data_IF_082778508370
#
_entry.id   IF_082778508370
#
_cell.length_a   1.000
_cell.length_b   1.000
_cell.length_c   1.000
_cell.angle_alpha   90.00
_cell.angle_beta   90.00
_cell.angle_gamma   90.00
#
_symmetry.space_group_name_H-M   'P 1'
#
loop_
_entity.id
_entity.type
_entity.pdbx_description
1 polymer ?
#
# COMPACT_ATOMS: atom_id res chain seq x y z
N UNK A 1 -25.30 -25.89 -17.03
CA UNK A 1 -26.05 -25.22 -15.44
C UNK A 1 -25.39 -24.90 -14.72
N UNK A 2 -24.28 -26.24 -14.06
CA UNK A 2 -23.84 -26.36 -12.94
C UNK A 2 -22.90 -25.60 -13.38
N UNK A 3 -21.49 -25.07 -14.34
CA UNK A 3 -20.74 -24.72 -14.74
C UNK A 3 -21.04 -23.31 -14.79
N UNK A 4 -22.10 -22.62 -15.82
CA UNK A 4 -22.15 -21.31 -15.49
C UNK A 4 -22.51 -20.78 -13.99
N UNK A 5 -23.37 -21.51 -13.39
CA UNK A 5 -23.62 -21.14 -11.84
C UNK A 5 -22.42 -21.15 -11.04
N UNK A 6 -21.20 -21.80 -10.96
CA UNK A 6 -19.88 -22.02 -10.50
C UNK A 6 -19.51 -20.37 -11.23
N UNK A 7 -19.31 -20.63 -12.39
CA UNK A 7 -18.45 -19.43 -13.37
C UNK A 7 -18.74 -18.10 -12.82
N UNK A 8 -20.90 -17.88 -12.45
CA UNK A 8 -21.36 -16.54 -11.99
C UNK A 8 -21.07 -16.78 -10.60
N UNK A 9 -21.13 -17.39 -9.88
CA UNK A 9 -20.71 -17.66 -8.36
C UNK A 9 -18.94 -17.17 -8.30
N UNK A 10 -18.48 -17.52 -9.18
CA UNK A 10 -16.51 -16.92 -9.23
C UNK A 10 -16.50 -15.50 -9.54
N UNK A 11 -17.24 -14.92 -10.95
CA UNK A 11 -16.90 -13.69 -11.03
C UNK A 11 -17.83 -12.82 -9.77
N UNK A 12 -18.93 -13.33 -9.66
CA UNK A 12 -19.14 -12.64 -8.43
C UNK A 12 -18.21 -12.30 -6.85
N UNK A 13 -17.54 -13.25 -7.09
CA UNK A 13 -16.33 -12.58 -5.48
C UNK A 13 -15.91 -11.49 -5.62
N UNK A 14 -15.44 -10.92 -7.15
CA UNK A 14 -14.65 -10.06 -7.47
C UNK A 14 -15.60 -8.46 -7.51
N UNK A 15 -17.11 -8.91 -8.45
CA UNK A 15 -17.92 -7.96 -8.58
C UNK A 15 -18.58 -7.12 -7.84
N UNK A 16 -18.86 -7.87 -6.79
CA UNK A 16 -19.47 -7.19 -5.66
C UNK A 16 -18.18 -6.26 -4.75
N UNK A 17 -17.17 -7.04 -4.50
CA UNK A 17 -16.20 -6.24 -3.79
C UNK A 17 -16.13 -4.79 -4.58
N UNK A 18 -16.00 -5.07 -5.82
CA UNK A 18 -15.17 -3.91 -6.78
C UNK A 18 -16.59 -2.62 -6.69
N UNK A 19 -18.08 -3.48 -6.92
CA UNK A 19 -19.02 -2.56 -6.63
C UNK A 19 -19.29 -1.74 -5.68
N UNK A 20 -18.84 -2.51 -4.60
CA UNK A 20 -19.01 -1.63 -2.99
C UNK A 20 -17.89 -0.38 -2.57
N UNK A 21 -16.23 -0.92 -3.28
CA UNK A 21 -15.18 -0.18 -3.38
C UNK A 21 -15.59 1.11 -4.11
N UNK A 22 -15.67 0.54 -5.30
CA UNK A 22 -15.53 1.97 -5.88
C UNK A 22 -17.22 2.67 -6.19
N UNK A 23 -18.16 1.92 -5.97
CA UNK A 23 -19.62 2.54 -5.21
C UNK A 23 -19.55 3.53 -4.40
N UNK A 24 -18.56 3.27 -3.39
CA UNK A 24 -18.94 4.32 -2.16
C UNK A 24 -18.02 5.64 -2.69
N UNK A 25 -17.06 5.49 -3.28
CA UNK A 25 -16.00 6.22 -3.51
C UNK A 25 -16.79 8.25 -4.28
N UNK A 26 -18.04 8.20 -4.69
CA UNK A 26 -18.20 9.29 -5.00
C UNK A 26 -19.07 10.03 -3.19
N UNK A 27 -19.26 9.09 -2.21
CA UNK A 27 -20.25 9.36 -1.40
C UNK A 27 -18.91 9.59 0.09
N UNK A 28 -17.53 8.96 -0.58
CA UNK A 28 -16.53 9.10 0.46
C UNK A 28 -15.71 10.63 -0.29
N UNK A 29 -15.89 10.92 -1.19
CA UNK A 29 -15.21 12.38 -2.19
C UNK A 29 -15.94 13.55 -1.61
N UNK A 30 -17.28 13.21 -1.43
CA UNK A 30 -18.18 14.53 -0.73
C UNK A 30 -18.60 14.64 0.61
N UNK A 31 -18.17 13.67 1.49
CA UNK A 31 -17.86 13.73 2.90
C UNK A 31 -16.92 14.37 2.61
N UNK A 32 -15.44 14.40 2.15
CA UNK A 32 -14.16 14.48 2.36
C UNK A 32 -14.49 16.46 2.05
N UNK A 33 -15.02 16.58 0.64
CA UNK A 33 -14.45 17.73 0.33
C UNK A 33 -15.69 18.98 0.72
N UNK A 34 -16.86 18.19 1.57
CA UNK A 34 -17.94 19.20 2.49
C UNK A 34 -16.63 19.11 3.36
N UNK A 35 -15.83 18.66 4.30
CA UNK A 35 -15.06 18.76 5.40
C UNK A 35 -13.64 19.78 4.92
N UNK A 36 -13.11 19.65 4.03
CA UNK A 36 -12.42 20.17 3.06
C UNK A 36 -12.77 21.62 3.47
N UNK A 37 -13.91 21.96 2.70
CA UNK A 37 -14.52 23.84 2.87
C UNK A 37 -14.45 24.01 3.93
N UNK A 38 -15.55 23.32 5.01
CA UNK A 38 -15.76 23.42 6.30
C UNK A 38 -14.39 23.76 7.37
N UNK A 39 -13.42 23.01 7.61
CA UNK A 39 -11.74 23.44 7.16
C UNK A 39 -10.86 24.40 6.95
N UNK A 40 -10.99 24.66 5.83
CA UNK A 40 -10.42 26.01 5.40
C UNK A 40 -9.97 27.08 5.94
N UNK A 41 -10.91 27.65 6.96
CA UNK A 41 -10.50 28.42 8.50
C UNK A 41 -10.04 27.89 9.37
N UNK A 42 -9.52 26.46 9.59
CA UNK A 42 -8.98 25.65 10.94
C UNK A 42 -7.51 25.91 10.58
N UNK A 43 -6.80 25.71 11.40
CA UNK A 43 -5.57 25.40 11.98
C UNK A 43 -5.06 23.97 11.01
N UNK A 44 -4.74 23.57 10.24
CA UNK A 44 -4.18 22.85 9.51
C UNK A 44 -4.50 20.93 10.41
N UNK A 45 -4.04 21.29 11.66
CA UNK A 45 -3.90 20.21 12.03
C UNK A 45 -5.96 19.34 12.34
N UNK A 46 -6.60 20.37 12.58
CA UNK A 46 -7.89 19.83 12.84
C UNK A 46 -7.92 19.44 11.13
N UNK A 47 -7.51 20.05 9.98
CA UNK A 47 -8.42 19.11 8.75
C UNK A 47 -7.46 17.70 8.67
N UNK A 48 -6.35 18.04 9.23
CA UNK A 48 -5.20 16.37 9.29
C UNK A 48 -6.19 15.36 9.96
N UNK A 49 -6.53 15.51 11.44
CA UNK A 49 -7.15 14.75 12.65
C UNK A 49 -8.43 13.98 11.52
N UNK A 50 -9.25 14.92 10.66
CA UNK A 50 -10.58 14.77 11.00
C UNK A 50 -10.52 13.72 8.89
N UNK A 51 -9.34 14.72 8.14
CA UNK A 51 -9.42 13.69 7.29
C UNK A 51 -8.75 11.82 7.45
N UNK A 52 -7.38 12.09 8.13
CA UNK A 52 -7.07 11.09 8.54
C UNK A 52 -8.30 9.64 9.31
N UNK A 53 -9.41 10.61 10.25
CA UNK A 53 -11.09 9.58 10.39
C UNK A 53 -11.55 9.26 9.07
N UNK A 54 -11.72 10.15 8.27
CA UNK A 54 -12.41 9.81 6.94
C UNK A 54 -11.58 8.55 6.21
N UNK A 55 -9.94 8.79 5.84
CA UNK A 55 -9.25 7.58 5.32
C UNK A 55 -9.39 6.29 6.71
N UNK A 56 -8.81 6.87 7.63
CA UNK A 56 -9.21 5.00 8.34
C UNK A 56 -10.49 4.90 7.77
N UNK A 57 -11.27 5.30 7.88
CA UNK A 57 -13.14 5.00 7.32
C UNK A 57 -13.22 3.88 6.10
N UNK A 58 -12.68 4.64 4.98
CA UNK A 58 -12.91 4.07 3.69
C UNK A 58 -11.84 2.73 3.64
N UNK A 59 -10.27 2.95 4.28
CA UNK A 59 -9.25 1.53 4.33
C UNK A 59 -10.18 0.50 5.01
N UNK A 60 -10.46 1.06 6.37
CA UNK A 60 -11.10 -0.12 7.34
C UNK A 60 -12.34 -1.05 6.58
N UNK A 61 -12.73 -0.17 5.32
CA UNK A 61 -14.71 -1.06 4.53
C UNK A 61 -13.17 -1.72 3.28
N UNK A 62 -12.10 -0.88 2.90
CA UNK A 62 -11.04 -1.95 1.80
C UNK A 62 -10.65 -3.26 2.89
N UNK A 63 -10.15 -3.20 4.15
CA UNK A 63 -9.92 -4.60 4.31
C UNK A 63 -10.59 -5.28 4.94
N UNK A 64 -11.81 -4.65 4.72
CA UNK A 64 -13.61 -5.81 5.19
C UNK A 64 -13.40 -6.68 4.29
N UNK A 65 -13.09 -6.23 2.81
CA UNK A 65 -13.52 -7.36 1.48
C UNK A 65 -11.66 -8.32 1.48
N UNK A 66 -10.51 -7.36 1.61
CA UNK A 66 -9.06 -7.90 1.52
C UNK A 66 -8.81 -9.23 2.48
N UNK A 67 -9.35 -8.46 3.98
CA UNK A 67 -8.91 -9.65 5.19
C UNK A 67 -10.09 -10.58 5.22
N UNK A 68 -11.40 -10.00 5.46
CA UNK A 68 -13.09 -11.00 6.14
C UNK A 68 -13.39 -11.45 5.37
N UNK A 69 -13.57 -10.67 4.29
CA UNK A 69 -14.38 -11.39 2.87
C UNK A 69 -13.47 -12.45 2.42
N UNK A 70 -12.30 -12.47 2.02
CA UNK A 70 -11.46 -13.58 0.97
C UNK A 70 -11.23 -14.83 1.91
N UNK A 71 -11.40 -13.81 3.66
CA UNK A 71 -10.63 -14.73 4.51
C UNK A 71 -9.56 -15.50 4.34
N UNK A 72 -8.46 -14.69 3.63
CA UNK A 72 -7.00 -15.37 3.41
C UNK A 72 -6.22 -15.06 4.91
N UNK A 73 -5.44 -16.00 4.82
CA UNK A 73 -4.73 -15.80 6.78
C UNK A 73 -3.34 -15.14 6.13
N UNK A 74 -3.39 -14.15 7.46
CA UNK A 74 -2.04 -13.62 7.48
C UNK A 74 -1.33 -14.01 8.57
N UNK A 75 -0.14 -14.38 7.91
CA UNK A 75 0.94 -15.05 8.97
C UNK A 75 2.05 -13.93 9.04
N UNK A 76 2.06 -13.30 10.01
CA UNK A 76 3.57 -12.23 10.44
C UNK A 76 4.23 -12.78 11.18
N UNK A 77 5.74 -12.36 10.56
CA UNK A 77 7.03 -13.26 11.20
C UNK A 77 7.47 -12.04 12.11
N UNK A 78 8.31 -12.21 13.13
CA UNK A 78 9.09 -10.93 13.53
C UNK A 78 8.30 -10.29 14.88
N UNK A 79 8.62 -9.41 14.85
CA UNK A 79 7.80 -8.44 16.06
C UNK A 79 7.22 -7.15 15.44
N UNK A 80 5.75 -7.15 14.91
CA UNK A 80 5.33 -5.76 15.15
C UNK A 80 4.50 -5.55 15.98
N UNK A 81 5.63 -4.51 16.56
CA UNK A 81 4.72 -3.38 17.85
C UNK A 81 3.39 -3.06 17.92
N UNK A 82 3.28 -3.50 19.06
CA UNK A 82 1.54 -3.20 19.20
C UNK A 82 1.07 -1.69 19.44
N UNK A 83 2.20 -0.68 19.56
CA UNK A 83 1.84 0.65 19.60
C UNK A 83 2.08 1.39 18.56
N UNK A 84 1.43 2.59 18.25
CA UNK A 84 1.65 3.38 16.80
C UNK A 84 2.50 3.81 17.04
N UNK A 85 3.49 3.82 16.10
CA UNK A 85 4.71 4.67 15.49
C UNK A 85 4.86 5.25 14.49
N UNK A 86 5.28 6.49 14.50
CA UNK A 86 5.97 7.34 13.82
C UNK A 86 7.35 6.35 12.58
N UNK A 87 6.46 5.83 11.33
CA UNK A 87 7.68 4.93 10.84
C UNK A 87 7.62 5.28 9.30
N UNK A 88 8.64 4.76 8.51
CA UNK A 88 9.03 4.90 6.98
C UNK A 88 8.77 3.11 6.95
N UNK A 89 7.63 2.47 6.38
CA UNK A 89 7.39 1.16 5.95
C UNK A 89 8.18 0.90 4.63
N UNK A 90 9.31 0.15 4.75
CA UNK A 90 10.33 -0.49 3.16
C UNK A 90 9.77 -1.75 2.85
N UNK A 91 9.33 -1.93 1.82
CA UNK A 91 8.80 -3.49 1.29
C UNK A 91 9.18 -3.67 0.28
N UNK A 92 9.59 -4.79 -0.12
CA UNK A 92 9.76 -5.29 -1.80
C UNK A 92 8.27 -5.07 -2.05
N UNK A 93 8.59 -5.16 -3.67
CA UNK A 93 6.98 -5.15 -4.63
C UNK A 93 6.70 -5.81 -5.60
N UNK A 94 5.66 -6.66 -5.24
CA UNK A 94 5.63 -7.50 -6.61
C UNK A 94 3.74 -7.92 -6.91
N UNK A 95 3.10 -6.80 -5.86
CA UNK A 95 1.97 -7.04 -6.22
C UNK A 95 0.52 -5.85 -6.41
N UNK A 96 -0.24 -5.66 -7.29
CA UNK A 96 -0.70 -5.00 -6.82
C UNK A 96 -2.03 -4.58 -5.51
N UNK A 97 -1.62 -5.61 -5.34
CA UNK A 97 -2.17 -5.97 -3.21
C UNK A 97 -1.20 -5.18 -2.62
N UNK A 98 0.04 -5.65 -2.73
CA UNK A 98 1.31 -4.78 -1.79
C UNK A 98 0.75 -3.53 -0.82
N UNK A 99 0.25 -2.65 -1.42
CA UNK A 99 -0.85 -1.23 -0.46
C UNK A 99 -1.46 -1.88 0.51
N UNK A 100 -2.02 -2.69 0.46
CA UNK A 100 -3.30 -3.45 1.21
C UNK A 100 -2.62 -4.45 1.85
N UNK A 101 -1.85 -4.75 1.94
CA UNK A 101 -0.47 -5.21 3.00
C UNK A 101 -0.20 -4.17 3.84
N UNK A 102 0.44 -3.29 3.79
CA UNK A 102 0.49 -2.27 4.10
C UNK A 102 -0.47 -1.72 5.22
N UNK A 103 -1.47 -1.54 5.15
CA UNK A 103 -2.84 -1.15 5.35
C UNK A 103 -3.10 -1.97 6.44
N UNK A 104 -2.93 -3.60 6.46
CA UNK A 104 -3.21 -4.87 6.96
C UNK A 104 -2.60 -4.45 8.42
N UNK A 105 -1.17 -4.08 8.14
CA UNK A 105 0.13 -4.05 9.27
C UNK A 105 -0.67 -2.42 9.89
N UNK A 106 -0.46 -1.48 9.42
CA UNK A 106 -1.00 -0.03 10.31
C UNK A 106 -2.37 -0.55 10.91
N UNK A 107 -3.48 -1.21 10.48
CA UNK A 107 -4.60 -1.21 11.14
C UNK A 107 -4.37 -2.16 12.14
N UNK A 108 -3.53 -3.02 12.25
CA UNK A 108 -3.12 -3.50 13.70
C UNK A 108 -2.53 -3.01 14.55
N UNK A 109 -1.76 -1.93 14.27
CA UNK A 109 -1.08 -0.67 15.23
C UNK A 109 -2.26 0.76 15.12
N UNK A 110 -3.41 0.64 14.77
CA UNK A 110 -4.14 2.19 14.45
C UNK A 110 -3.69 3.28 14.34
N UNK A 111 -2.44 2.82 13.25
CA UNK A 111 -1.96 3.91 12.45
C UNK A 111 -2.82 3.75 10.81
N UNK A 112 -3.35 3.23 10.64
CA UNK A 112 -4.17 3.21 9.13
C UNK A 112 -4.67 5.00 8.54
N UNK A 113 -5.16 5.63 9.43
CA UNK A 113 -5.92 6.91 9.02
C UNK A 113 -4.33 7.54 8.41
N UNK A 114 -2.80 7.27 8.98
CA UNK A 114 -1.72 7.72 9.23
C UNK A 114 -0.96 7.54 8.10
N UNK A 115 -1.70 6.45 7.22
CA UNK A 115 -0.61 5.95 5.88
C UNK A 115 -0.43 6.61 4.93
N UNK A 116 0.18 6.91 4.09
CA UNK A 116 1.00 7.61 3.56
C UNK A 116 1.61 7.13 2.35
N UNK A 117 1.72 7.65 0.72
CA UNK A 117 2.60 6.85 -0.06
C UNK A 117 3.34 7.47 -0.66
N UNK A 118 4.41 6.68 -1.38
CA UNK A 118 5.20 6.91 -2.06
C UNK A 118 4.18 6.77 -3.43
N UNK A 119 3.82 7.30 -4.47
CA UNK A 119 3.18 6.98 -5.52
C UNK A 119 4.11 6.83 -6.95
N UNK A 120 3.49 6.42 -7.81
CA UNK A 120 3.87 6.33 -9.53
C UNK A 120 2.78 7.65 -9.64
N UNK A 121 3.41 7.78 -10.30
CA UNK A 121 2.83 10.21 -11.14
C UNK A 121 1.84 9.51 -11.85
N UNK A 122 1.81 8.33 -12.34
CA UNK A 122 0.05 7.88 -13.41
C UNK A 122 -0.87 7.88 -12.10
N UNK A 123 -0.57 7.64 -11.31
CA UNK A 123 -1.84 7.31 -9.96
C UNK A 123 -2.79 8.54 -9.65
N UNK A 124 -2.20 9.59 -10.43
CA UNK A 124 -2.56 11.12 -10.19
C UNK A 124 -3.87 11.17 -10.91
N UNK A 125 -4.09 10.37 -11.88
CA UNK A 125 -4.76 10.71 -12.87
C UNK A 125 -6.20 9.28 -12.71
N UNK A 126 -6.56 8.76 -11.83
CA UNK A 126 -7.01 7.64 -11.19
C UNK A 126 -8.68 8.82 -10.69
N UNK A 127 -9.36 8.56 -11.29
CA UNK A 127 -10.99 8.92 -11.28
C UNK A 127 -11.31 9.41 -9.58
N UNK A 128 -11.38 10.33 -9.37
CA UNK A 128 -11.91 10.59 -7.69
C UNK A 128 -10.53 10.69 -6.79
N UNK A 129 -9.73 9.44 -6.68
CA UNK A 129 -8.58 9.03 -6.01
C UNK A 129 -7.60 10.14 -6.30
N UNK A 130 -6.88 10.35 -7.44
CA UNK A 130 -5.52 10.99 -7.64
C UNK A 130 -5.41 12.29 -6.82
N UNK A 131 -6.29 13.33 -6.86
CA UNK A 131 -6.32 14.88 -5.62
C UNK A 131 -6.58 14.31 -4.62
N UNK A 132 -7.31 13.43 -3.83
CA UNK A 132 -7.38 13.01 -2.95
C UNK A 132 -6.04 12.41 -2.26
N UNK A 133 -5.48 11.30 -2.90
CA UNK A 133 -3.98 10.80 -2.41
C UNK A 133 -3.23 12.06 -2.25
N UNK A 134 -3.30 13.05 -3.39
CA UNK A 134 -2.26 14.31 -2.71
C UNK A 134 -2.92 14.97 -1.63
N UNK A 135 -3.85 14.80 -1.64
CA UNK A 135 -4.08 15.80 -0.79
C UNK A 135 -4.12 14.94 0.95
N UNK A 136 -4.62 13.91 0.94
CA UNK A 136 -4.00 13.40 2.11
C UNK A 136 -2.44 12.49 2.07
N UNK A 137 -1.58 13.58 1.33
CA UNK A 137 -0.11 13.43 2.00
C UNK A 137 0.56 12.58 0.95
N UNK A 138 -0.37 12.12 -0.25
CA UNK A 138 0.43 10.83 -1.12
C UNK A 138 1.61 11.83 -2.07
N UNK A 139 3.05 10.92 -2.25
CA UNK A 139 3.97 12.09 -2.67
C UNK A 139 4.56 11.65 -4.14
N UNK A 140 3.76 12.01 -5.18
CA UNK A 140 4.03 11.37 -6.42
C UNK A 140 4.99 11.70 -7.30
N UNK A 141 5.83 10.09 -7.63
CA UNK A 141 7.38 9.93 -8.44
C UNK A 141 7.15 9.43 -9.74
N UNK A 142 8.19 10.14 -10.72
CA UNK A 142 8.34 9.66 -11.95
C UNK A 142 9.35 9.00 -12.39
N UNK A 143 9.26 7.52 -12.46
CA UNK A 143 10.14 6.66 -12.73
C UNK A 143 11.65 7.10 -13.66
N UNK A 144 11.20 7.77 -14.70
CA UNK A 144 12.34 8.42 -15.53
C UNK A 144 12.68 10.32 -15.29
N UNK A 145 11.67 10.68 -14.93
CA UNK A 145 12.46 12.12 -14.57
C UNK A 145 13.16 12.19 -13.16
N UNK A 146 13.24 13.41 -13.29
CA UNK A 146 14.55 13.77 -11.88
C UNK A 146 13.57 13.86 -10.56
N UNK A 147 13.65 13.15 -9.59
CA UNK A 147 13.29 13.11 -8.57
C UNK A 147 13.04 14.34 -7.72
N UNK A 148 11.70 15.02 -7.69
CA UNK A 148 11.29 15.95 -7.07
C UNK A 148 12.02 16.11 -5.61
N UNK A 149 13.19 16.33 -5.34
CA UNK A 149 13.34 16.11 -3.64
C UNK A 149 12.76 17.19 -2.64
N UNK A 150 12.60 18.13 -3.29
CA UNK A 150 12.25 19.96 -2.38
C UNK A 150 10.72 19.89 -2.50
N UNK A 151 10.00 18.67 -3.63
CA UNK A 151 8.59 19.28 -3.18
C UNK A 151 8.03 18.22 -2.08
N UNK A 152 8.81 16.70 -1.91
CA UNK A 152 9.04 15.50 -0.77
C UNK A 152 8.81 16.52 0.54
N UNK A 153 10.29 17.06 0.70
CA UNK A 153 11.10 17.68 2.04
C UNK A 153 9.93 18.55 2.61
N UNK A 154 9.14 19.53 1.50
CA UNK A 154 8.63 20.80 2.14
C UNK A 154 7.09 19.90 2.36
N UNK A 155 6.63 18.62 1.68
CA UNK A 155 5.21 18.04 2.12
C UNK A 155 5.57 17.27 3.60
N UNK A 156 6.74 16.15 3.62
CA UNK A 156 6.93 15.75 4.55
C UNK A 156 7.10 16.47 6.19
N UNK A 157 7.72 17.50 5.57
CA UNK A 157 8.44 19.01 6.72
C UNK A 157 6.88 19.16 7.15
N UNK A 158 5.46 19.70 6.14
CA UNK A 158 4.67 20.23 6.42
C UNK A 158 3.65 19.34 7.52
N UNK A 159 3.31 17.93 7.48
CA UNK A 159 2.85 16.91 8.07
C UNK A 159 3.87 16.65 9.48
N UNK A 160 4.94 16.96 9.53
CA UNK A 160 5.59 17.06 10.95
C UNK A 160 5.61 18.16 11.53
N UNK A 161 5.57 19.96 11.29
CA UNK A 161 5.16 20.62 11.36
C UNK A 161 3.77 20.62 12.51
N UNK A 162 3.00 20.23 11.55
CA UNK A 162 1.21 19.49 12.04
C UNK A 162 1.22 18.81 13.64
N UNK A 163 2.17 18.28 13.56
CA UNK A 163 2.46 17.07 14.56
C UNK A 163 1.37 15.58 14.47
N UNK A 164 0.95 15.64 12.80
CA UNK A 164 0.59 14.45 12.31
C UNK A 164 1.49 13.02 12.26
N UNK A 165 0.84 11.71 13.17
CA UNK A 165 1.87 10.92 12.67
C UNK A 165 2.10 10.23 11.38
N UNK A 166 2.84 9.56 11.07
CA UNK A 166 3.81 9.37 9.95
C UNK A 166 3.74 7.39 10.02
N UNK A 167 2.60 7.31 8.81
CA UNK A 167 3.02 5.89 8.18
C UNK A 167 3.53 5.87 6.71
N UNK A 168 4.58 6.11 6.55
CA UNK A 168 5.20 6.76 5.21
C UNK A 168 5.74 5.16 4.40
N UNK A 169 4.42 4.53 3.96
CA UNK A 169 4.76 3.94 2.80
C UNK A 169 5.91 3.54 1.62
N UNK A 170 6.84 2.92 1.63
CA UNK A 170 7.98 3.28 0.40
C UNK A 170 7.94 1.95 -0.02
N UNK A 171 8.23 2.07 -1.40
CA UNK A 171 8.47 0.48 -2.46
C UNK A 171 10.15 0.57 -3.34
N UNK A 172 10.92 0.46 -2.76
CA UNK A 172 12.28 0.87 -2.92
C UNK A 172 12.55 0.29 -4.39
N UNK A 173 12.08 -0.56 -4.51
CA UNK A 173 12.50 -1.08 -6.05
C UNK A 173 11.74 -0.54 -7.61
N UNK A 174 10.80 0.70 -6.96
CA UNK A 174 10.15 1.72 -7.78
C UNK A 174 9.30 1.17 -9.13
N UNK A 175 9.05 -0.14 -9.17
CA UNK A 175 8.38 -1.15 -9.85
C UNK A 175 7.85 -2.49 -8.93
N UNK A 176 6.78 -3.21 -9.61
CA UNK A 176 6.66 -4.65 -9.30
C UNK A 176 7.53 -5.75 -9.56
N UNK A 177 7.89 -6.69 -9.22
CA UNK A 177 8.37 -7.99 -9.41
C UNK A 177 7.48 -8.54 -9.88
N UNK A 178 7.66 -9.09 -11.14
CA UNK A 178 7.09 -10.19 -12.10
C UNK A 178 7.96 -10.82 -12.79
N UNK A 179 7.74 -12.51 -12.14
CA UNK A 179 9.10 -13.19 -13.06
C UNK A 179 8.53 -13.36 -14.76
N UNK A 180 7.40 -13.02 -15.22
CA UNK A 180 6.85 -12.89 -16.41
C UNK A 180 7.48 -12.22 -17.60
N UNK A 181 8.16 -10.74 -17.04
CA UNK A 181 8.74 -9.53 -17.11
C UNK A 181 10.29 -9.40 -17.00
N UNK A 182 10.81 -10.44 -17.97
CA UNK A 182 12.10 -11.24 -18.10
C UNK A 182 13.31 -9.85 -18.41
N UNK A 183 12.55 -8.99 -19.07
CA UNK A 183 13.50 -7.45 -19.21
C UNK A 183 13.37 -6.66 -18.59
N UNK A 184 12.57 -6.45 -17.27
CA UNK A 184 12.77 -5.64 -16.14
C UNK A 184 13.41 -6.44 -15.35
N UNK A 185 13.66 -7.81 -15.32
CA UNK A 185 14.75 -8.48 -14.18
C UNK A 185 16.40 -8.50 -14.56
N UNK A 186 16.35 -8.56 -15.91
CA UNK A 186 17.79 -8.63 -16.75
C UNK A 186 18.30 -7.25 -16.88
N UNK A 187 17.86 -6.24 -16.71
CA UNK A 187 17.77 -4.65 -16.41
C UNK A 187 18.60 -4.66 -15.23
N UNK A 188 17.29 -4.78 -14.20
CA UNK A 188 18.11 -4.74 -12.93
C UNK A 188 19.12 -5.50 -12.08
N UNK A 189 19.51 -6.79 -12.80
CA UNK A 189 20.24 -7.53 -12.58
C UNK A 189 21.49 -7.46 -13.45
N UNK A 190 21.89 -6.73 -14.64
CA UNK A 190 22.64 -6.04 -15.27
C UNK A 190 23.03 -4.62 -14.71
N UNK A 191 22.50 -3.96 -14.28
CA UNK A 191 22.49 -2.95 -13.59
C UNK A 191 23.11 -3.12 -11.64
N UNK A 192 22.96 -4.20 -11.02
CA UNK A 192 23.64 -4.12 -10.09
C UNK A 192 24.72 -5.10 -10.54
N UNK A 193 24.95 -6.01 -11.42
CA UNK A 193 26.44 -6.27 -12.02
C UNK A 193 27.12 -4.90 -12.47
N UNK A 194 27.00 -4.16 -13.19
CA UNK A 194 27.94 -2.88 -13.07
C UNK A 194 28.27 -2.26 -12.41
N UNK A 195 26.94 -2.11 -11.16
CA UNK A 195 27.62 -0.98 -10.29
C UNK A 195 28.69 -2.05 -8.92
N UNK A 196 28.67 -3.59 -9.41
CA UNK A 196 29.51 -4.16 -8.33
C UNK A 196 28.63 -4.32 -7.17
N UNK A 197 26.94 -4.28 -7.19
CA UNK A 197 26.35 -4.56 -6.14
C UNK A 197 25.80 -6.18 -6.30
N UNK A 198 25.35 -7.12 -5.48
CA UNK A 198 24.64 -8.30 -5.65
C UNK A 198 23.75 -8.83 -6.35
N UNK A 199 23.59 -9.67 -6.97
CA UNK A 199 22.60 -9.90 -8.22
C UNK A 199 21.25 -10.51 -7.66
N UNK A 200 20.09 -9.58 -7.71
CA UNK A 200 19.42 -10.29 -6.72
C UNK A 200 17.94 -11.22 -7.96
N UNK A 201 17.02 -12.61 -7.34
CA UNK A 201 16.83 -13.26 -8.11
C UNK A 201 15.19 -13.16 -7.74
N UNK A 202 14.69 -12.65 -6.73
CA UNK A 202 13.02 -12.36 -6.62
C UNK A 202 12.85 -10.74 -5.82
N UNK A 203 13.41 -10.16 -5.81
CA UNK A 203 13.60 -8.65 -5.91
C UNK A 203 14.32 -7.78 -6.83
N UNK A 204 13.70 -6.70 -6.92
CA UNK A 204 14.75 -6.01 -8.03
C UNK A 204 15.79 -4.67 -7.22
N UNK A 205 16.44 -4.57 -7.73
CA UNK A 205 17.76 -3.31 -7.37
C UNK A 205 16.79 -2.41 -6.93
N UNK A 206 16.86 -1.92 -5.36
CA UNK A 206 16.70 -0.93 -4.97
C UNK A 206 16.67 0.24 -5.37
N UNK A 207 16.29 1.53 -5.51
CA UNK A 207 15.90 2.72 -5.63
C UNK A 207 15.97 3.79 -4.26
N UNK A 208 17.53 4.14 -4.08
CA UNK A 208 18.00 5.13 -3.01
C UNK A 208 16.75 6.22 -2.56
N UNK A 209 16.52 7.43 -3.45
CA UNK A 209 16.24 8.47 -3.54
C UNK A 209 15.22 9.03 -2.39
N UNK A 210 14.35 8.24 -2.70
CA UNK A 210 13.11 8.22 -2.31
C UNK A 210 13.46 8.35 -0.23
N UNK A 211 13.62 6.90 -0.03
CA UNK A 211 14.25 6.70 1.18
C UNK A 211 14.82 7.15 2.08
N UNK A 212 16.03 7.64 1.17
CA UNK A 212 17.12 8.66 1.89
C UNK A 212 16.36 9.89 2.36
N UNK A 213 15.50 10.84 1.53
CA UNK A 213 14.86 11.87 1.40
C UNK A 213 13.42 12.14 2.13
N UNK A 214 12.79 10.80 2.45
CA UNK A 214 12.03 10.29 3.66
C UNK A 214 13.11 10.12 4.61
N UNK A 215 13.70 9.74 4.89
CA UNK A 215 14.08 9.28 6.28
C UNK A 215 15.39 10.69 6.96
N UNK A 216 15.82 11.63 5.81
CA UNK A 216 16.60 12.48 6.29
C UNK A 216 15.82 13.77 6.20
N UNK A 217 14.40 14.25 5.95
CA UNK A 217 13.34 14.86 6.51
C UNK A 217 12.57 14.52 7.59
N UNK A 218 12.89 12.99 8.18
CA UNK A 218 11.65 12.35 9.18
C UNK A 218 12.17 12.18 10.62
N UNK A 219 14.00 12.10 10.20
CA UNK A 219 14.81 11.31 11.13
C UNK A 219 14.51 11.46 12.82
N UNK A 220 14.19 12.82 12.92
CA UNK A 220 13.93 13.52 14.42
C UNK A 220 12.24 13.63 14.98
N UNK A 221 11.36 13.04 13.56
CA UNK A 221 10.29 12.61 14.25
C UNK A 221 9.95 10.97 13.95
N UNK A 222 10.61 10.12 13.51
CA UNK A 222 10.63 8.81 13.27
C UNK A 222 10.69 7.93 14.73
N UNK A 223 10.22 6.59 15.03
CA UNK A 223 10.29 6.11 15.99
C UNK A 223 11.61 4.49 15.61
N UNK A 224 10.97 4.18 14.41
CA UNK A 224 11.45 3.17 13.59
C UNK A 224 11.45 3.10 12.15
N UNK A 225 12.09 2.39 11.07
CA UNK A 225 11.79 1.74 10.22
C UNK A 225 11.33 0.36 10.25
N UNK A 226 9.92 0.13 9.30
CA UNK A 226 9.80 -1.20 9.43
C UNK A 226 10.22 -1.51 7.89
N UNK A 227 11.51 -2.71 7.80
CA UNK A 227 11.56 -3.21 7.15
C UNK A 227 11.01 -4.74 6.80
N UNK A 228 9.83 -4.69 5.66
CA UNK A 228 8.85 -5.83 5.79
C UNK A 228 8.92 -6.88 4.14
N UNK A 229 9.12 -7.67 4.43
CA UNK A 229 9.13 -8.80 3.15
C UNK A 229 7.78 -9.47 3.61
N UNK A 230 6.83 -9.16 2.04
CA UNK A 230 5.70 -10.20 1.57
C UNK A 230 6.10 -10.75 0.74
N UNK A 231 5.60 -12.16 1.16
CA UNK A 231 4.99 -13.79 -0.31
C UNK A 231 4.02 -13.85 0.04
N UNK A 232 3.32 -13.97 -1.16
CA UNK A 232 2.01 -14.55 -1.85
C UNK A 232 2.17 -16.06 -1.85
N UNK A 233 1.13 -16.82 -0.86
CA UNK A 233 1.49 -18.35 -0.92
C UNK A 233 0.56 -18.77 -2.47
N UNK A 234 0.82 -19.73 -3.00
CA UNK A 234 0.13 -20.46 -3.75
C UNK A 234 0.82 -19.71 -5.28
N UNK A 235 2.23 -19.07 -4.93
CA UNK A 235 2.64 -18.11 -6.38
C UNK A 235 3.63 -19.46 -6.94
N UNK A 236 3.53 -20.95 -7.17
CA UNK A 236 4.33 -21.53 -7.74
C UNK A 236 3.24 -22.39 -8.20
N UNK A 237 4.35 -22.83 -9.73
CA UNK A 237 3.84 -23.89 -10.69
C UNK A 237 4.02 -25.34 -10.21
N UNK A 238 3.40 -26.51 -10.90
CA UNK A 238 3.63 -28.00 -11.16
C UNK A 238 4.86 -27.97 -11.12
N UNK A 239 5.84 -27.28 -12.19
CA UNK A 239 7.35 -27.50 -12.44
C UNK A 239 8.26 -26.51 -10.90
N UNK A 240 7.82 -26.20 -9.79
CA UNK A 240 8.17 -25.60 -9.14
C UNK A 240 8.92 -24.19 -8.96
N UNK A 241 8.43 -23.44 -10.13
CA UNK A 241 8.71 -21.85 -10.94
C UNK A 241 7.99 -21.14 -10.08
N UNK A 242 8.62 -19.96 -10.05
CA UNK A 242 7.67 -18.69 -9.63
C UNK A 242 6.52 -17.93 -10.30
N UNK A 243 5.78 -18.17 -9.60
CA UNK A 243 4.60 -17.18 -10.79
C UNK A 243 4.08 -15.92 -10.31
N UNK A 244 3.62 -15.24 -11.50
CA UNK A 244 3.12 -13.52 -11.10
C UNK A 244 2.25 -13.54 -9.53
N UNK A 245 2.56 -12.57 -8.63
CA UNK A 245 1.75 -12.93 -7.39
C UNK A 245 0.58 -12.29 -8.03
N UNK A 246 -0.45 -12.29 -7.05
CA UNK A 246 -2.50 -12.28 -7.47
C UNK A 246 -2.44 -10.85 -7.49
N UNK A 247 -3.09 -10.81 -8.47
CA UNK A 247 -3.49 -9.21 -8.56
C UNK A 247 -4.50 -8.86 -7.72
N UNK A 248 -4.91 -7.88 -7.78
CA UNK A 248 -6.02 -7.24 -6.96
C UNK A 248 -7.65 -8.17 -7.19
N UNK A 249 -7.91 -8.19 -8.54
CA UNK A 249 -8.88 -9.60 -9.11
C UNK A 249 -8.37 -10.80 -8.76
N UNK A 250 -7.63 -11.32 -8.66
CA UNK A 250 -7.52 -12.81 -8.20
C UNK A 250 -7.58 -13.11 -6.68
N UNK A 251 -7.01 -12.19 -5.99
CA UNK A 251 -7.17 -11.90 -4.49
C UNK A 251 -8.36 -11.93 -3.91
N UNK A 252 -9.49 -10.81 -4.79
CA UNK A 252 -11.02 -10.83 -3.88
C UNK A 252 -11.31 -12.15 -4.49
N UNK A 253 -11.25 -12.84 -5.28
CA UNK A 253 -11.52 -13.95 -6.33
C UNK A 253 -10.56 -15.57 -5.16
N UNK A 254 -10.16 -15.08 -4.15
CA UNK A 254 -9.84 -16.01 -3.16
C UNK A 254 -8.50 -16.76 -3.54
N UNK A 255 -7.94 -16.63 -4.57
CA UNK A 255 -6.79 -17.15 -5.41
C UNK A 255 -5.56 -17.56 -4.44
N UNK A 256 -5.58 -16.36 -3.25
CA UNK A 256 -4.38 -16.57 -2.34
C UNK A 256 -4.72 -17.01 -1.23
N UNK A 257 -4.48 -18.40 -0.74
CA UNK A 257 -4.76 -18.77 0.63
C UNK A 257 -4.24 -17.98 1.77
N UNK A 258 -2.72 -17.85 2.01
CA UNK A 258 -1.84 -17.23 2.72
C UNK A 258 -1.08 -15.89 2.47
N UNK A 259 -0.84 -14.85 3.11
CA UNK A 259 0.10 -13.99 3.02
C UNK A 259 1.47 -14.30 3.92
N UNK A 260 2.83 -14.54 3.88
CA UNK A 260 3.36 -14.23 4.90
C UNK A 260 4.27 -13.11 4.79
N UNK A 261 4.43 -12.33 5.92
CA UNK A 261 4.68 -11.29 6.21
C UNK A 261 5.95 -10.87 6.89
N UNK A 262 7.13 -11.02 6.70
CA UNK A 262 8.13 -10.68 7.43
C UNK A 262 8.86 -9.78 7.76
N UNK A 263 8.94 -9.05 9.10
CA UNK A 263 8.97 -8.23 10.19
C UNK A 263 10.33 -7.65 10.47
N UNK A 264 11.41 -7.24 9.95
CA UNK A 264 12.18 -6.25 10.84
C UNK A 264 12.25 -4.84 11.28
N UNK A 265 12.27 -4.63 12.38
CA UNK A 265 12.07 -3.42 13.18
C UNK A 265 13.29 -2.80 13.44
N UNK A 266 13.54 -1.49 12.59
CA UNK A 266 15.05 -1.04 12.49
C UNK A 266 14.92 0.16 13.61
N UNK A 267 15.75 0.33 14.33
CA UNK A 267 15.41 1.68 15.61
C UNK A 267 16.32 2.59 15.01
N UNK A 268 15.63 3.92 14.29
CA UNK A 268 16.10 5.09 13.19
C UNK A 268 18.00 5.49 13.75
N UNK A 269 18.66 5.30 14.82
CA UNK A 269 19.77 5.20 15.15
C UNK A 269 20.69 4.19 14.50
N UNK A 270 20.01 3.31 14.26
CA UNK A 270 21.05 2.03 13.07
C UNK A 270 20.84 2.65 11.56
N UNK A 271 20.32 3.39 11.02
CA UNK A 271 19.98 3.88 9.83
C UNK A 271 20.80 4.62 9.53
N UNK A 272 21.71 4.50 8.12
CA UNK A 272 22.73 5.43 7.86
C UNK A 272 22.39 6.48 7.37
N UNK A 273 22.82 7.95 7.80
CA UNK A 273 22.36 9.19 7.41
C UNK A 273 22.91 9.63 6.37
N UNK A 274 24.12 9.51 6.05
CA UNK A 274 24.96 9.58 4.83
C UNK A 274 24.52 9.04 3.64
N UNK A 275 24.00 9.96 2.41
CA UNK A 275 23.06 8.81 1.08
C UNK A 275 24.12 7.81 0.74
N UNK A 276 25.55 7.72 0.63
CA UNK A 276 26.63 6.29 0.38
C UNK A 276 26.58 5.41 1.25
N UNK A 277 26.46 5.80 2.42
CA UNK A 277 26.23 4.47 3.71
C UNK A 277 24.92 4.24 3.65
N UNK A 278 23.48 4.69 3.17
CA UNK A 278 22.28 4.14 3.38
C UNK A 278 22.50 3.68 1.97
N UNK A 279 22.85 3.75 1.25
CA UNK A 279 22.74 2.91 -0.16
C UNK A 279 23.04 1.71 0.15
N UNK A 280 24.20 1.52 0.30
CA UNK A 280 25.06 0.02 0.96
C UNK A 280 24.01 -0.31 1.90
N UNK A 281 23.43 0.72 2.94
CA UNK A 281 22.47 -0.20 3.67
C UNK A 281 21.31 -0.72 3.49
N UNK A 282 20.41 0.09 2.16
CA UNK A 282 19.39 -0.70 1.29
C UNK A 282 19.75 -1.72 0.97
N UNK A 283 20.60 -1.84 0.09
CA UNK A 283 21.20 -2.88 -0.91
C UNK A 283 21.40 -4.03 -0.16
N UNK A 284 21.62 -4.16 1.25
CA UNK A 284 22.22 -5.22 1.89
C UNK A 284 20.85 -5.30 2.09
N UNK A 285 19.68 -4.54 3.02
CA UNK A 285 18.82 -4.86 3.26
C UNK A 285 17.74 -5.47 2.27
N UNK A 286 18.19 -5.24 0.88
CA UNK A 286 17.15 -6.27 0.23
C UNK A 286 18.00 -7.59 -0.26
N UNK A 287 19.16 -7.58 -0.38
CA UNK A 287 19.62 -9.33 -0.45
C UNK A 287 19.33 -10.33 1.28
N UNK A 288 18.83 -9.21 1.90
CA UNK A 288 18.24 -10.08 3.32
C UNK A 288 16.71 -10.59 2.51
N UNK A 289 16.04 -9.59 1.95
CA UNK A 289 14.49 -10.24 1.51
C UNK A 289 15.12 -10.79 0.32
N UNK A 290 15.89 -11.01 -0.26
CA UNK A 290 16.10 -12.18 -1.38
C UNK A 290 16.14 -13.33 -0.84
N UNK A 291 16.82 -13.60 -0.04
CA UNK A 291 17.19 -15.02 0.71
C UNK A 291 16.06 -14.94 1.72
N UNK A 292 15.39 -14.72 2.24
CA UNK A 292 14.07 -14.74 2.28
C UNK A 292 12.80 -15.05 1.27
N UNK A 293 13.15 -14.91 0.04
CA UNK A 293 12.01 -15.25 -0.89
C UNK A 293 12.78 -16.34 -1.51
N UNK A 294 14.21 -16.37 -1.36
CA UNK A 294 14.64 -17.97 -1.63
C UNK A 294 14.60 -19.32 -1.45
N UNK A 295 14.65 -18.97 0.22
CA UNK A 295 14.17 -19.57 0.72
C UNK A 295 13.07 -20.54 0.70
N UNK A 296 11.76 -19.43 0.61
CA UNK A 296 10.38 -19.39 0.50
C UNK A 296 9.72 -20.37 -0.76
N UNK A 297 10.30 -19.47 -1.51
CA UNK A 297 10.15 -20.25 -3.13
C UNK A 297 11.20 -21.46 -3.89
N UNK A 298 12.33 -21.50 -3.37
CA UNK A 298 13.25 -22.39 -4.15
C UNK A 298 13.90 -23.48 -3.19
N UNK A 299 13.99 -23.45 -1.89
CA UNK A 299 13.93 -24.46 -1.09
C UNK A 299 13.76 -25.63 -1.28
N UNK A 300 14.43 -26.64 -1.33
CA UNK A 300 14.03 -28.44 -1.87
C UNK A 300 13.89 -28.87 -0.52
N UNK A 301 14.22 -28.29 0.86
CA UNK A 301 13.39 -28.86 1.92
C UNK A 301 11.98 -28.41 2.13
N UNK A 302 11.38 -29.03 2.04
CA UNK A 302 9.84 -29.32 1.74
C UNK A 302 9.16 -28.65 3.00
N UNK A 303 10.11 -28.74 4.12
CA UNK A 303 9.50 -27.83 5.59
C UNK A 303 9.76 -26.20 5.77
N UNK A 304 10.90 -26.03 4.74
CA UNK A 304 11.34 -24.34 5.17
C UNK A 304 10.22 -24.25 3.63
N UNK A 305 10.04 -24.33 2.58
CA UNK A 305 9.07 -24.17 2.04
C UNK A 305 7.59 -23.35 1.85
N UNK A 306 7.21 -22.60 1.70
CA UNK A 306 6.37 -21.51 1.58
C UNK A 306 6.31 -21.11 3.39
N UNK A 307 7.22 -20.81 4.05
CA UNK A 307 8.17 -20.54 5.17
C UNK A 307 8.90 -19.38 5.46
N UNK A 308 8.75 -18.01 6.28
CA UNK A 308 9.76 -17.94 6.61
C UNK A 308 10.60 -18.07 7.61
N UNK A 309 11.48 -17.80 7.70
CA UNK A 309 12.64 -18.33 9.18
C UNK A 309 11.29 -17.58 10.46
N UNK A 310 12.19 -18.59 11.74
CA UNK A 310 11.30 -18.19 12.84
C UNK A 310 9.30 -18.59 13.15
N UNK A 311 9.19 -18.53 14.20
CA UNK A 311 7.87 -19.03 14.27
C UNK A 311 6.43 -17.86 13.82
N UNK A 312 5.58 -18.18 13.11
CA UNK A 312 4.77 -17.15 12.85
C UNK A 312 3.64 -17.13 13.99
N UNK A 313 3.19 -15.83 13.53
CA UNK A 313 1.60 -16.02 14.62
C UNK A 313 0.59 -15.35 13.55
N UNK A 314 -0.85 -16.38 13.33
CA UNK A 314 -1.87 -16.26 12.77
C UNK A 314 -2.66 -14.64 13.24
N UNK A 315 -2.30 -13.59 11.93
CA UNK A 315 -2.76 -12.77 13.07
C UNK A 315 -4.44 -12.26 12.54
N UNK A 316 -5.42 -12.45 12.80
CA UNK A 316 -6.67 -12.32 12.12
C UNK A 316 -7.15 -10.85 12.63
N UNK A 317 -7.49 -10.59 11.81
CA UNK A 317 -8.54 -8.88 11.88
C UNK A 317 -9.69 -9.04 12.48
N UNK A 318 -10.17 -8.50 13.04
CA UNK A 318 -11.02 -8.39 14.08
C UNK A 318 -12.33 -8.23 13.41
N UNK A 319 -13.56 -8.35 12.99
CA UNK A 319 -14.37 -7.86 12.44
C UNK A 319 -15.08 -6.18 12.71
N UNK A 320 -14.87 -5.68 14.10
CA UNK A 320 -14.79 -5.27 14.80
C UNK A 320 -13.85 -3.95 14.70
N UNK A 321 -12.93 -4.31 13.70
CA UNK A 321 -11.94 -2.71 13.38
C UNK A 321 -12.67 -2.76 11.41
N UNK A 322 -13.21 -3.45 10.82
CA UNK A 322 -13.77 -3.66 9.42
C UNK A 322 -15.21 -3.24 9.05
N UNK A 323 -16.04 -3.94 9.79
CA UNK A 323 -17.17 -3.76 9.67
C UNK A 323 -17.79 -2.68 9.89
N UNK A 324 -17.93 -1.73 10.94
CA UNK A 324 -18.96 -0.75 11.19
C UNK A 324 -18.47 0.19 9.77
N UNK A 325 -16.96 0.57 9.58
CA UNK A 325 -16.67 1.25 8.42
C UNK A 325 -17.78 1.12 6.98
N UNK A 326 -17.20 -0.31 6.83
CA UNK A 326 -18.22 -0.81 5.68
C UNK A 326 -19.85 -0.55 6.03
N UNK A 327 -20.44 -1.33 6.58
CA UNK A 327 -22.04 -0.53 6.72
C UNK A 327 -22.03 0.94 7.08
N UNK A 328 -21.28 1.79 7.45
CA UNK A 328 -21.44 2.90 7.47
C UNK A 328 -21.54 3.84 5.69
N UNK A 329 -20.39 3.07 5.43
CA UNK A 329 -19.93 3.85 4.32
C UNK A 329 -21.66 3.34 3.18
N UNK A 330 -21.08 1.88 2.88
CA UNK A 330 -22.54 1.03 2.15
C UNK A 330 -23.71 1.82 2.83
N UNK A 331 -23.84 2.32 3.94
CA UNK A 331 -25.41 2.75 4.39
C UNK A 331 -25.43 3.95 4.05
N UNK A 332 -24.67 5.21 3.92
CA UNK A 332 -24.92 6.41 3.26
C UNK A 332 -25.22 6.65 2.14
N UNK A 333 -24.38 5.49 1.43
CA UNK A 333 -24.36 5.20 -0.32
C UNK A 333 -24.99 5.10 -0.72
N UNK A 334 -26.28 3.91 -0.06
CA UNK A 334 -27.73 3.28 -0.52
C UNK A 334 -28.21 4.50 0.22
N UNK A 335 -28.59 4.96 1.26
CA UNK A 335 -29.16 6.52 1.34
C UNK A 335 -29.34 7.75 0.51
N UNK A 336 -28.06 7.90 0.21
CA UNK A 336 -27.86 8.81 -1.40
C UNK A 336 -28.30 8.71 -2.40
N UNK A 337 -28.87 7.26 -3.03
CA UNK A 337 -29.03 6.60 -3.91
C UNK A 337 -30.22 6.12 -4.40
N UNK A 338 -30.99 6.29 -2.90
CA UNK A 338 -32.40 6.22 -2.63
C UNK A 338 -33.48 7.19 -3.19
N UNK A 339 -32.66 8.56 -3.25
CA UNK A 339 -33.67 9.63 -3.52
C UNK A 339 -33.01 10.11 -5.04
N UNK A 340 -34.07 11.14 -6.23
CA UNK A 340 -33.55 11.29 -7.40
C UNK A 340 -32.41 12.51 -7.15
N UNK A 341 -32.59 13.46 -6.70
CA UNK A 341 -31.57 14.25 -5.90
C UNK A 341 -30.08 13.42 -5.48
N UNK A 342 -30.29 12.40 -4.61
CA UNK A 342 -28.86 11.97 -4.39
C UNK A 342 -27.92 10.99 -5.40
N UNK A 343 -29.21 10.37 -6.34
CA UNK A 343 -28.51 9.79 -7.43
C UNK A 343 -28.37 11.23 -8.54
N UNK A 344 -28.46 11.95 -8.79
CA UNK A 344 -28.05 13.30 -9.48
C UNK A 344 -26.77 13.63 -9.08
N UNK A 345 -26.50 13.94 -7.55
CA UNK A 345 -25.34 14.35 -7.06
C UNK A 345 -24.18 13.26 -7.24
N UNK A 346 -24.78 12.18 -7.26
CA UNK A 346 -23.49 10.92 -7.61
C UNK A 346 -23.00 10.83 -8.66
N UNK A 347 -24.20 10.66 -9.83
CA UNK A 347 -23.01 11.29 -11.23
C UNK A 347 -22.43 12.13 -11.19
N UNK A 348 -23.01 13.30 -11.18
CA UNK A 348 -22.39 14.65 -11.03
C UNK A 348 -20.75 14.45 -10.23
N UNK A 349 -21.14 13.68 -9.35
CA UNK A 349 -19.40 13.52 -8.70
C UNK A 349 -18.66 12.56 -9.18
N UNK A 350 -18.88 11.42 -9.74
CA UNK A 350 -18.14 10.85 -10.85
C UNK A 350 -17.46 11.86 -11.76
N UNK A 351 -18.41 12.35 -12.53
CA UNK A 351 -18.30 12.92 -13.58
C UNK A 351 -17.26 14.55 -13.23
N UNK A 352 -18.20 15.62 -12.35
CA UNK A 352 -17.55 16.78 -12.33
C UNK A 352 -16.38 16.60 -11.26
N UNK A 353 -16.46 15.61 -10.48
CA UNK A 353 -15.14 15.40 -9.36
C UNK A 353 -13.73 14.18 -10.12
N UNK A 354 -14.00 13.91 -10.82
CA UNK A 354 -13.10 13.61 -12.21
C UNK A 354 -12.37 14.96 -12.72
N UNK A 355 -13.07 15.55 -13.68
CA UNK A 355 -13.18 16.35 -14.33
C UNK A 355 -11.98 17.73 -13.42
N UNK A 356 -12.46 17.71 -12.12
CA UNK A 356 -11.72 18.81 -11.39
C UNK A 356 -10.82 18.26 -10.62
N UNK A 357 -10.45 17.04 -10.66
CA UNK A 357 -9.70 16.24 -10.06
C UNK A 357 -8.12 15.95 -11.48
N UNK A 358 -8.72 15.98 -12.89
CA UNK A 358 -7.79 16.02 -13.89
C UNK A 358 -7.49 17.12 -13.84
N UNK A 359 -8.04 18.65 -13.98
CA UNK A 359 -7.62 20.01 -14.38
C UNK A 359 -6.60 20.16 -13.05
N UNK A 360 -7.29 20.04 -11.91
CA UNK A 360 -6.26 20.48 -10.60
C UNK A 360 -4.99 19.40 -10.63
N UNK A 361 -5.23 18.05 -11.22
CA UNK A 361 -3.55 18.13 -11.32
C UNK A 361 -2.90 18.37 -12.62
N UNK A 362 -3.33 19.05 -13.67
CA UNK A 362 -2.87 19.35 -14.76
C UNK A 362 -1.84 20.91 -14.57
N UNK A 363 -2.83 21.11 -13.32
CA UNK A 363 -2.80 22.83 -13.03
C UNK A 363 -1.21 22.64 -11.97
N UNK A 364 -1.17 21.97 -10.66
CA UNK A 364 -0.40 21.81 -9.43
C UNK A 364 0.67 20.80 -10.18
N UNK A 365 0.54 19.71 -11.15
CA UNK A 365 2.01 18.71 -11.25
C UNK A 365 3.31 19.13 -12.03
#
# INVERSE_FOLDING_TARGET
MLLSLVLHMYSMCCVLPAAVLLGTAPTYVLAWGAWRLLSAFLPSRFYQAVDDRLYCIYQSMVLFFFENYTGVQILLYGDLPKNKENIIYLANHQSTVDWIVADILAIRQNALGHVRYVLKDGLKWLPLYGCYFYQHGGIYVKRSAKFNEKEMRKKLQSYINAGTPMYLVIFPEGTRYNPELTKVISASQTFAAQEGLPVLKHVLTPRIKATHVAFDSMKNYLDAIYDVTVAFEGTVDDKGQRKEAPSMAEFLCKECPKIHIHIDRIDKKDVPEEQVYMKRWLHERFEIKDKLLIEFYDSLDPERRNKFPGESVNSKLSLKKTLPSFLILSGLTAGMLMTEAGRKLYVKTWIYGTLIGCLWVSIKA
#
